data_IF_083082203652
#
_entry.id   IF_083082203652
#
_cell.length_a   1.000
_cell.length_b   1.000
_cell.length_c   1.000
_cell.angle_alpha   90.00
_cell.angle_beta   90.00
_cell.angle_gamma   90.00
#
_symmetry.space_group_name_H-M   'P 1'
#
loop_
_entity.id
_entity.type
_entity.pdbx_description
1 polymer ?
#
# COMPACT_ATOMS: atom_id res chain seq x y z
N UNK A 1 16.08 -11.83 1.01
CA UNK A 1 17.65 -12.13 1.38
C UNK A 1 17.95 -10.35 0.89
N UNK A 2 16.94 -9.18 0.73
CA UNK A 2 17.13 -7.87 0.34
C UNK A 2 17.64 -7.04 1.46
N UNK A 3 17.49 -7.62 2.90
CA UNK A 3 16.97 -6.94 3.88
C UNK A 3 18.10 -7.88 5.02
N UNK A 4 18.29 -9.05 4.88
CA UNK A 4 19.13 -9.34 5.85
C UNK A 4 20.32 -8.83 6.47
N UNK A 5 20.85 -8.06 5.88
CA UNK A 5 22.39 -7.13 6.23
C UNK A 5 22.10 -6.17 6.83
N UNK A 6 21.06 -5.53 6.69
CA UNK A 6 20.39 -4.52 7.16
C UNK A 6 19.51 -3.87 8.71
N UNK A 7 19.24 -5.86 8.76
CA UNK A 7 18.28 -5.52 9.95
C UNK A 7 18.83 -6.25 11.05
N UNK A 8 19.59 -5.06 12.40
CA UNK A 8 20.35 -5.66 13.16
C UNK A 8 19.24 -5.64 14.41
N UNK A 9 18.40 -5.67 14.30
CA UNK A 9 16.88 -6.29 15.44
C UNK A 9 16.00 -6.85 15.04
N UNK A 10 15.61 -7.83 15.37
CA UNK A 10 14.00 -8.28 15.02
C UNK A 10 13.34 -8.33 15.87
N UNK A 11 12.41 -7.54 16.36
CA UNK A 11 11.23 -8.14 17.33
C UNK A 11 9.41 -8.76 17.07
N UNK A 12 9.74 -9.79 16.99
CA UNK A 12 8.20 -10.65 16.61
C UNK A 12 7.45 -10.56 17.71
N UNK A 13 5.81 -10.37 17.40
CA UNK A 13 4.71 -10.30 18.43
C UNK A 13 3.77 -11.04 17.94
N UNK A 14 3.52 -11.87 18.90
CA UNK A 14 1.84 -13.13 18.09
C UNK A 14 1.43 -13.41 20.04
N UNK A 15 0.28 -13.33 20.38
CA UNK A 15 -0.49 -13.69 21.19
C UNK A 15 -0.50 -15.35 21.40
N UNK A 16 -0.28 -15.42 20.30
CA UNK A 16 -0.77 -17.46 20.47
C UNK A 16 1.13 -18.12 20.92
N UNK A 17 0.80 -19.06 22.12
CA UNK A 17 2.43 -19.42 22.05
C UNK A 17 2.54 -19.95 21.25
N UNK A 18 1.62 -21.35 20.72
CA UNK A 18 2.27 -21.71 19.38
C UNK A 18 2.96 -21.39 18.01
N UNK A 19 2.28 -20.15 18.30
CA UNK A 19 2.69 -19.61 16.90
C UNK A 19 4.56 -18.82 17.36
N UNK A 20 4.96 -18.47 18.85
CA UNK A 20 5.93 -18.14 19.27
C UNK A 20 6.70 -19.20 19.09
N UNK A 21 6.47 -20.27 19.75
CA UNK A 21 7.18 -21.59 19.73
C UNK A 21 7.92 -22.22 18.17
N UNK A 22 6.63 -21.78 17.40
CA UNK A 22 7.13 -22.17 15.73
C UNK A 22 8.18 -21.37 15.52
N UNK A 23 7.86 -19.98 15.86
CA UNK A 23 8.82 -18.64 15.13
C UNK A 23 10.40 -19.23 15.68
N UNK A 24 10.54 -19.37 16.56
CA UNK A 24 11.65 -20.14 17.60
C UNK A 24 12.38 -20.97 17.04
N UNK A 25 11.79 -22.26 16.84
CA UNK A 25 12.37 -23.11 16.36
C UNK A 25 12.47 -22.79 14.84
N UNK A 26 11.61 -22.36 13.71
CA UNK A 26 12.34 -21.78 12.79
C UNK A 26 13.45 -20.86 12.92
N UNK A 27 13.53 -20.30 13.52
CA UNK A 27 14.85 -18.93 13.77
C UNK A 27 16.51 -19.98 13.93
N UNK A 28 15.81 -20.86 14.82
CA UNK A 28 16.93 -22.08 15.16
C UNK A 28 17.23 -22.91 14.48
N UNK A 29 16.35 -23.36 12.95
CA UNK A 29 17.00 -23.89 11.79
C UNK A 29 17.75 -22.88 10.86
N UNK A 30 17.42 -21.57 11.41
CA UNK A 30 18.53 -20.58 10.15
C UNK A 30 19.87 -20.75 10.26
N UNK A 31 20.28 -20.65 9.35
CA UNK A 31 21.95 -20.54 9.22
C UNK A 31 22.49 -19.19 9.74
N UNK A 32 23.18 -19.39 11.05
CA UNK A 32 23.85 -17.72 11.23
C UNK A 32 23.89 -16.60 10.46
N UNK A 33 24.11 -16.41 9.33
CA UNK A 33 24.54 -15.72 8.16
C UNK A 33 22.94 -14.58 7.82
N UNK A 34 22.02 -15.73 8.37
CA UNK A 34 20.24 -15.72 7.89
C UNK A 34 19.72 -15.43 8.77
N UNK A 35 20.14 -14.87 9.98
CA UNK A 35 19.05 -14.55 11.04
C UNK A 35 20.01 -12.74 11.55
N UNK A 36 18.46 -12.28 12.17
CA UNK A 36 19.03 -10.55 12.59
C UNK A 36 20.23 -11.15 14.06
N UNK A 37 20.94 -9.65 13.82
CA UNK A 37 21.85 -10.28 14.77
C UNK A 37 21.29 -10.20 16.76
N UNK A 38 20.00 -9.45 16.47
CA UNK A 38 19.40 -9.74 18.13
C UNK A 38 17.61 -10.31 17.64
N UNK A 39 16.72 -11.41 18.09
CA UNK A 39 15.79 -11.43 18.05
C UNK A 39 15.06 -11.76 19.24
N UNK A 40 14.03 -11.20 19.42
CA UNK A 40 13.62 -11.09 20.61
C UNK A 40 11.88 -11.52 20.11
N UNK A 41 10.79 -12.33 20.92
CA UNK A 41 9.75 -12.81 20.34
C UNK A 41 8.98 -12.48 21.72
N UNK A 42 7.76 -11.67 21.98
CA UNK A 42 7.02 -11.23 22.60
C UNK A 42 5.93 -12.00 22.31
N UNK A 43 4.84 -11.64 23.38
CA UNK A 43 3.10 -12.40 23.44
C UNK A 43 2.34 -10.96 23.32
N UNK A 44 2.82 -9.90 23.68
CA UNK A 44 1.81 -8.66 24.21
C UNK A 44 3.14 -7.70 23.84
N UNK A 45 2.57 -6.62 22.43
CA UNK A 45 2.93 -5.04 22.77
C UNK A 45 2.33 -4.49 23.85
N UNK A 46 3.11 -3.89 25.11
CA UNK A 46 2.64 -3.15 25.53
C UNK A 46 3.28 -1.84 25.22
N UNK A 47 2.55 -0.58 25.52
CA UNK A 47 2.86 1.03 24.97
C UNK A 47 4.15 1.63 25.49
N UNK A 48 4.70 1.03 26.45
CA UNK A 48 6.16 1.56 27.16
C UNK A 48 6.80 0.45 27.44
N UNK A 49 7.15 -0.24 26.51
CA UNK A 49 8.52 -1.21 26.23
C UNK A 49 9.40 -0.43 25.89
N UNK A 50 10.51 -0.04 26.21
CA UNK A 50 11.34 0.83 25.71
C UNK A 50 12.50 -0.10 24.26
N UNK A 51 11.92 -1.12 24.65
CA UNK A 51 12.76 -2.11 23.35
C UNK A 51 11.98 -2.22 22.62
N UNK A 52 10.85 -1.97 22.15
CA UNK A 52 10.00 -2.26 21.27
C UNK A 52 9.76 -1.26 20.03
N UNK A 53 10.76 0.03 20.38
CA UNK A 53 10.58 1.17 19.45
C UNK A 53 11.89 0.76 17.93
N UNK A 54 10.72 0.90 16.52
CA UNK A 54 11.65 0.51 15.84
C UNK A 54 11.31 0.89 14.49
N UNK A 55 12.63 1.39 13.56
CA UNK A 55 12.23 2.06 12.45
C UNK A 55 11.41 1.87 11.43
N UNK A 56 11.37 0.22 11.60
CA UNK A 56 9.99 -0.47 10.51
C UNK A 56 9.24 -1.15 11.47
N UNK A 57 7.57 -0.71 11.65
CA UNK A 57 7.04 -2.11 12.08
C UNK A 57 5.72 -1.82 11.43
N UNK A 58 5.26 -3.33 11.57
CA UNK A 58 4.32 -3.71 10.45
C UNK A 58 3.38 -4.90 11.33
N UNK A 59 1.69 -4.59 10.72
CA UNK A 59 1.26 -5.34 11.38
C UNK A 59 0.66 -6.10 10.29
N UNK A 60 0.60 -7.48 10.38
CA UNK A 60 -0.19 -7.95 9.20
C UNK A 60 -1.18 -9.14 9.65
N UNK A 61 -2.04 -8.80 8.84
CA UNK A 61 -3.58 -9.78 9.31
C UNK A 61 -4.05 -9.67 10.80
N UNK A 62 -3.51 -8.73 11.26
CA UNK A 62 -3.89 -8.83 13.12
C UNK A 62 -5.30 -7.51 13.37
N UNK A 63 -5.52 -6.69 12.69
CA UNK A 63 -6.17 -5.51 12.82
C UNK A 63 -7.52 -6.42 12.76
N UNK A 64 -7.93 -7.09 11.68
CA UNK A 64 -9.21 -7.49 11.20
C UNK A 64 -9.38 -8.63 12.49
N UNK A 65 -8.75 -8.89 13.24
CA UNK A 65 -9.09 -10.27 14.09
C UNK A 65 -9.20 -9.79 15.97
N UNK A 66 -9.08 -8.29 15.70
CA UNK A 66 -8.71 -8.07 17.02
C UNK A 66 -10.78 -7.48 17.15
N UNK A 67 -11.69 -8.02 18.14
CA UNK A 67 -12.98 -7.91 18.43
C UNK A 67 -13.69 -6.84 18.60
N UNK A 68 -13.25 -5.52 18.46
CA UNK A 68 -13.74 -4.30 18.77
C UNK A 68 -13.17 -3.15 17.96
N UNK A 69 -13.87 -2.27 17.75
CA UNK A 69 -13.21 -0.63 17.13
C UNK A 69 -12.36 -0.10 17.89
N UNK A 70 -12.96 -0.41 19.47
CA UNK A 70 -11.88 0.36 20.52
C UNK A 70 -10.81 0.15 20.26
N UNK A 71 -10.29 -1.32 20.39
CA UNK A 71 -9.14 -2.35 20.62
C UNK A 71 -8.24 -1.93 19.52
N UNK A 72 -9.15 -1.79 18.08
CA UNK A 72 -8.29 -1.38 16.54
C UNK A 72 -7.62 -0.27 17.33
N UNK A 73 -8.40 0.82 17.64
CA UNK A 73 -7.90 2.46 17.44
C UNK A 73 -6.85 2.07 18.66
N UNK A 74 -6.75 1.44 19.59
CA UNK A 74 -5.76 1.67 21.08
C UNK A 74 -4.39 0.88 20.15
N UNK A 75 -4.03 -0.26 19.34
CA UNK A 75 -3.87 -0.69 18.71
C UNK A 75 -2.66 0.03 17.97
N UNK A 76 -3.94 0.49 16.97
CA UNK A 76 -2.97 1.41 15.97
C UNK A 76 -2.07 2.55 16.49
N UNK A 77 -2.66 2.84 17.85
CA UNK A 77 -2.00 3.89 17.98
C UNK A 77 -0.68 3.52 19.17
N UNK A 78 -1.01 2.57 19.34
CA UNK A 78 0.30 2.04 20.16
C UNK A 78 1.50 1.44 19.16
N UNK A 79 0.90 0.52 17.92
CA UNK A 79 1.91 0.85 16.86
C UNK A 79 2.47 1.70 16.28
N UNK A 80 2.07 3.26 15.92
CA UNK A 80 2.53 4.08 15.64
C UNK A 80 3.57 4.77 17.12
N UNK A 81 2.89 4.68 18.29
CA UNK A 81 3.72 5.21 19.09
C UNK A 81 5.39 4.47 19.12
N UNK A 82 5.53 3.16 19.27
CA UNK A 82 6.11 1.88 18.70
C UNK A 82 7.35 2.24 17.23
N UNK A 83 6.60 3.08 16.19
CA UNK A 83 7.22 3.59 14.95
C UNK A 83 8.03 4.70 15.28
N UNK A 84 9.03 4.65 14.93
CA UNK A 84 10.32 5.74 14.57
C UNK A 84 10.28 6.19 12.88
N UNK A 85 10.04 5.04 12.38
CA UNK A 85 9.92 5.69 10.89
C UNK A 85 8.59 5.66 9.96
N UNK A 86 8.80 4.20 9.69
CA UNK A 86 7.24 3.36 8.98
C UNK A 86 7.10 2.87 9.61
N UNK A 87 5.26 2.91 9.61
CA UNK A 87 4.66 1.85 9.89
C UNK A 87 3.58 0.82 8.56
N UNK A 88 3.67 -0.19 8.34
CA UNK A 88 3.09 -1.02 7.67
C UNK A 88 1.68 -1.61 8.13
N UNK A 89 0.28 -1.47 7.96
CA UNK A 89 -0.51 -2.22 8.40
C UNK A 89 -1.10 -3.00 6.80
N UNK A 90 -1.16 -4.05 6.94
CA UNK A 90 -1.53 -5.14 6.10
C UNK A 90 -2.85 -5.54 6.56
N UNK A 91 -3.75 -6.18 5.35
CA UNK A 91 -4.73 -6.96 5.77
C UNK A 91 -5.58 -7.82 4.94
N UNK A 92 -6.61 -8.67 4.81
CA UNK A 92 -7.07 -9.23 4.11
C UNK A 92 -7.49 -8.63 2.55
N UNK A 93 -7.69 -8.87 1.97
CA UNK A 93 -8.49 -8.00 0.24
C UNK A 93 -9.77 -8.01 0.12
N UNK A 94 -10.77 -7.99 1.67
CA UNK A 94 -11.81 -8.19 2.17
C UNK A 94 -12.68 -6.59 2.29
N UNK A 95 -14.29 -5.89 1.75
CA UNK A 95 -14.51 -4.68 2.08
C UNK A 95 -14.18 -4.50 3.74
N UNK A 96 -14.47 -5.25 4.60
CA UNK A 96 -13.97 -5.46 6.09
C UNK A 96 -12.80 -4.89 6.05
N UNK A 97 -11.81 -5.43 6.20
CA UNK A 97 -10.76 -5.33 5.95
C UNK A 97 -9.86 -3.98 5.61
N UNK A 98 -10.55 -3.26 4.54
CA UNK A 98 -9.94 -2.70 3.69
C UNK A 98 -10.60 -1.57 4.47
N UNK A 99 -11.86 -1.32 5.13
CA UNK A 99 -12.56 -0.25 5.94
C UNK A 99 -11.57 -0.05 7.05
N UNK A 100 -11.32 -0.81 7.72
CA UNK A 100 -9.86 -1.15 8.96
C UNK A 100 -8.90 -0.51 8.57
N UNK A 101 -8.41 -0.93 7.50
CA UNK A 101 -6.67 -0.27 6.98
C UNK A 101 -7.46 1.05 6.75
N UNK A 102 -8.22 1.83 6.03
CA UNK A 102 -8.52 3.24 5.82
C UNK A 102 -9.45 4.16 7.30
N UNK A 103 -9.88 3.22 8.42
CA UNK A 103 -9.73 3.75 9.10
C UNK A 103 -8.75 4.04 10.40
N UNK A 104 -8.22 3.15 10.14
CA UNK A 104 -6.34 3.36 10.70
C UNK A 104 -5.66 4.46 10.14
N UNK A 105 -5.61 4.50 8.65
CA UNK A 105 -5.10 5.33 8.21
C UNK A 105 -5.43 6.98 8.65
N UNK A 106 -7.08 7.11 8.53
CA UNK A 106 -7.63 8.22 8.92
C UNK A 106 -7.43 8.61 10.25
N UNK A 107 -6.94 8.08 11.28
CA UNK A 107 -7.27 7.99 12.71
C UNK A 107 -5.31 8.39 12.73
N UNK A 108 -4.21 7.86 11.86
CA UNK A 108 -3.15 8.57 11.87
C UNK A 108 -3.30 9.78 11.47
N UNK A 109 -3.61 10.14 10.58
CA UNK A 109 -3.66 11.25 9.84
C UNK A 109 -4.09 12.74 10.96
N UNK A 110 -5.12 12.28 11.71
CA UNK A 110 -5.70 12.66 12.29
C UNK A 110 -5.25 13.50 13.65
N UNK A 111 -4.58 12.16 14.41
CA UNK A 111 -3.60 12.70 15.03
C UNK A 111 -2.32 13.81 14.83
N UNK A 112 -1.85 13.82 13.47
CA UNK A 112 -0.91 14.55 13.28
C UNK A 112 -1.87 15.77 13.30
N UNK A 113 -2.70 15.97 12.59
CA UNK A 113 -3.05 17.62 12.66
C UNK A 113 -4.07 17.91 13.50
N UNK A 114 -3.92 17.04 15.09
CA UNK A 114 -3.90 17.98 16.47
C UNK A 114 -2.56 18.34 17.02
N UNK A 115 -1.05 17.99 16.71
CA UNK A 115 -0.12 18.56 16.73
C UNK A 115 0.06 20.01 16.22
N UNK A 116 0.14 20.79 17.31
CA UNK A 116 0.38 21.97 17.43
C UNK A 116 1.94 22.59 17.54
N UNK A 117 1.95 23.47 16.52
CA UNK A 117 3.59 24.40 16.18
C UNK A 117 4.05 23.71 15.10
N UNK A 118 5.24 24.96 14.55
CA UNK A 118 6.45 24.64 13.68
C UNK A 118 6.85 23.65 13.62
N UNK A 119 6.68 22.44 13.22
CA UNK A 119 7.53 21.25 13.59
C UNK A 119 7.48 20.86 14.43
N UNK A 120 6.09 20.48 15.21
CA UNK A 120 5.83 18.96 16.40
C UNK A 120 7.05 17.90 16.36
N UNK A 121 7.57 17.74 17.23
CA UNK A 121 8.29 16.39 17.40
C UNK A 121 7.90 15.71 18.69
N UNK A 122 7.91 14.55 18.68
CA UNK A 122 8.02 13.39 19.73
C UNK A 122 9.07 12.26 20.07
N UNK A 123 9.19 12.25 21.38
CA UNK A 123 10.46 11.56 22.13
C UNK A 123 9.88 9.91 21.58
N UNK A 124 10.67 9.23 21.16
CA UNK A 124 9.78 7.57 20.84
C UNK A 124 12.07 6.81 21.39
N UNK A 125 11.66 6.61 22.51
CA UNK A 125 12.83 6.29 23.18
C UNK A 125 14.15 7.38 23.02
N UNK A 126 15.25 7.43 22.40
CA UNK A 126 16.16 8.54 23.17
C UNK A 126 16.03 9.20 21.70
N UNK A 127 15.09 9.03 20.69
CA UNK A 127 15.13 9.83 19.68
C UNK A 127 13.90 10.85 19.39
N UNK A 128 14.44 12.26 18.88
CA UNK A 128 13.25 12.55 18.64
C UNK A 128 12.83 12.81 17.22
N UNK A 129 11.11 12.37 16.86
CA UNK A 129 10.86 12.09 15.71
C UNK A 129 9.74 12.84 15.59
N UNK A 130 9.52 13.39 14.08
CA UNK A 130 8.69 14.34 13.56
C UNK A 130 6.95 13.53 13.81
N UNK A 131 6.38 14.63 14.92
CA UNK A 131 4.54 14.20 14.39
C UNK A 131 4.09 14.07 13.45
N UNK A 132 3.89 15.48 12.78
CA UNK A 132 3.94 14.45 11.38
C UNK A 132 3.35 13.58 10.77
N UNK A 133 2.42 13.05 10.16
CA UNK A 133 2.70 11.61 9.26
C UNK A 133 1.93 11.92 7.59
N UNK A 134 2.63 11.06 6.87
CA UNK A 134 2.13 11.23 5.38
C UNK A 134 2.15 9.65 5.13
N UNK A 135 0.71 9.86 4.44
CA UNK A 135 0.56 7.95 3.22
C UNK A 135 1.93 8.02 2.11
N UNK A 136 2.32 7.52 2.31
CA UNK A 136 3.49 6.33 1.53
C UNK A 136 2.88 5.85 -0.11
N UNK A 137 1.87 4.79 0.21
CA UNK A 137 0.62 4.13 -0.33
C UNK A 137 -0.47 3.92 0.43
N UNK A 138 -1.12 3.18 -0.20
CA UNK A 138 -1.30 3.34 -1.59
C UNK A 138 -2.26 4.42 -2.24
N UNK A 139 -2.68 4.93 -1.48
CA UNK A 139 -3.15 6.30 -1.33
C UNK A 139 -2.10 7.26 -2.06
N UNK A 140 -2.17 8.32 -2.97
CA UNK A 140 -1.25 8.98 -3.67
C UNK A 140 -1.82 10.58 -3.12
N UNK A 141 -2.25 10.70 -1.71
CA UNK A 141 -2.95 12.11 -1.35
C UNK A 141 -3.52 11.34 0.21
N UNK A 142 -3.51 12.20 0.99
CA UNK A 142 -3.97 12.65 2.64
C UNK A 142 -5.53 13.08 2.68
N UNK A 143 -6.46 13.04 1.82
CA UNK A 143 -7.72 13.36 1.90
C UNK A 143 -8.46 11.54 2.29
N UNK A 144 -9.63 11.53 2.66
CA UNK A 144 -10.31 10.61 3.18
C UNK A 144 -10.18 9.77 1.56
N UNK A 145 -10.93 8.30 1.84
CA UNK A 145 -10.69 7.10 0.87
C UNK A 145 -12.06 7.33 0.31
N UNK A 146 -11.07 8.00 -1.26
CA UNK A 146 -12.53 7.81 -1.89
C UNK A 146 -13.40 6.63 -2.20
N UNK A 147 -12.94 5.30 -1.78
CA UNK A 147 -13.83 4.19 -1.86
C UNK A 147 -14.91 3.78 -1.06
N UNK A 148 -14.14 4.53 0.49
CA UNK A 148 -15.41 4.19 1.09
C UNK A 148 -17.15 4.67 1.04
N UNK A 149 -17.37 5.70 0.36
CA UNK A 149 -18.74 5.99 -0.19
C UNK A 149 -19.38 4.99 -1.53
N UNK A 150 -17.90 4.09 -2.18
CA UNK A 150 -18.20 3.42 -2.79
C UNK A 150 -18.56 2.11 -2.98
N UNK A 151 -19.36 1.00 -3.60
CA UNK A 151 -19.32 -0.71 -3.77
C UNK A 151 -18.02 -1.08 -4.21
N UNK A 152 -16.61 -0.34 -4.17
CA UNK A 152 -15.77 -0.93 -4.61
C UNK A 152 -14.75 -0.49 -3.44
N UNK A 153 -13.89 -1.60 -2.90
CA UNK A 153 -12.76 -0.89 -1.85
C UNK A 153 -11.70 -1.41 -2.52
N UNK A 154 -10.43 -0.65 -1.68
CA UNK A 154 -8.97 -0.34 -1.52
C UNK A 154 -8.13 -1.61 -1.70
N UNK A 155 -8.09 -2.55 -2.72
CA UNK A 155 -7.25 -4.03 -2.04
C UNK A 155 -6.40 -4.29 -3.51
N UNK A 156 -5.65 -5.11 -3.44
CA UNK A 156 -4.36 -5.59 -4.34
C UNK A 156 -4.85 -7.22 -4.69
N UNK A 157 -3.61 -7.48 -5.54
CA UNK A 157 -3.79 -8.70 -5.45
C UNK A 157 -1.94 -9.05 -5.66
N UNK A 158 -1.81 -9.77 -5.15
CA UNK A 158 -0.02 -11.15 -5.23
C UNK A 158 0.34 -12.32 -5.62
N UNK A 159 0.92 -12.34 -6.38
CA UNK A 159 1.11 -13.72 -6.95
C UNK A 159 1.79 -14.13 -6.03
N UNK A 160 1.36 -15.02 -5.00
CA UNK A 160 2.71 -16.37 -4.50
C UNK A 160 2.68 -17.45 -4.98
N UNK A 161 3.89 -18.08 -4.53
CA UNK A 161 4.17 -19.46 -4.56
C UNK A 161 4.06 -20.21 -3.70
N UNK A 162 3.21 -20.90 -3.26
CA UNK A 162 3.01 -22.00 -2.01
C UNK A 162 3.73 -23.32 -2.06
N UNK A 163 4.49 -23.63 -0.79
CA UNK A 163 5.41 -24.59 -0.49
C UNK A 163 4.39 -26.02 -1.52
N UNK A 164 5.00 -26.81 -2.03
CA UNK A 164 4.61 -27.68 -2.26
C UNK A 164 4.12 -29.05 -1.65
N UNK A 165 4.13 -28.83 -0.30
CA UNK A 165 3.41 -29.33 0.47
C UNK A 165 2.20 -29.31 0.37
N UNK A 166 1.57 -28.31 0.51
CA UNK A 166 0.31 -27.53 0.46
C UNK A 166 -0.53 -28.07 -0.63
N UNK A 167 0.20 -28.62 -1.82
CA UNK A 167 -0.96 -29.10 -3.09
C UNK A 167 -1.69 -30.09 -2.21
N UNK A 168 -0.73 -30.77 -1.53
CA UNK A 168 -1.68 -32.29 -0.63
C UNK A 168 -1.94 -32.11 0.01
N UNK A 169 -2.17 -31.04 1.43
CA UNK A 169 -3.04 -30.73 2.64
C UNK A 169 -4.14 -30.32 1.64
N UNK A 170 -3.94 -29.31 0.86
CA UNK A 170 -5.71 -28.55 0.25
C UNK A 170 -6.15 -29.59 -0.76
N UNK A 171 -5.85 -30.48 -1.33
CA UNK A 171 -5.64 -31.24 -2.93
C UNK A 171 -6.30 -29.80 -4.19
N UNK A 172 -5.40 -29.11 -4.51
CA UNK A 172 -4.99 -28.50 -4.97
C UNK A 172 -4.86 -29.21 -6.44
N UNK A 173 -4.63 -28.35 -7.50
CA UNK A 173 -3.85 -28.79 -8.87
C UNK A 173 -2.67 -27.76 -9.34
N UNK A 174 -2.65 -26.87 -8.40
CA UNK A 174 -1.23 -25.87 -8.32
C UNK A 174 -0.82 -25.16 -6.99
N UNK A 175 -0.12 -24.82 -6.90
CA UNK A 175 1.26 -24.31 -6.02
C UNK A 175 0.95 -22.67 -6.01
N UNK A 176 0.35 -22.17 -7.02
CA UNK A 176 0.45 -20.53 -7.26
C UNK A 176 -0.98 -20.28 -6.95
N UNK A 177 -1.11 -19.04 -5.92
CA UNK A 177 -2.02 -18.59 -5.64
C UNK A 177 -2.55 -16.76 -5.81
N UNK A 178 -3.35 -16.08 -6.29
CA UNK A 178 -3.42 -15.06 -6.24
C UNK A 178 -3.95 -14.29 -5.00
N UNK A 179 -3.07 -14.24 -3.95
CA UNK A 179 -3.16 -13.09 -2.74
C UNK A 179 -3.98 -11.79 -2.84
N UNK A 180 -5.06 -11.62 -2.17
CA UNK A 180 -6.01 -10.32 -2.24
C UNK A 180 -5.89 -10.00 -0.73
N UNK A 181 -5.30 -8.66 -1.17
CA UNK A 181 -4.59 -7.80 0.48
C UNK A 181 -5.08 -6.29 0.15
N UNK A 182 -5.33 -5.61 1.21
CA UNK A 182 -5.37 -4.50 2.01
C UNK A 182 -4.29 -3.52 2.33
N UNK A 183 -3.95 -2.71 2.68
CA UNK A 183 -2.92 -1.87 3.15
C UNK A 183 -2.22 -0.65 3.10
N UNK A 184 -1.90 0.01 3.99
CA UNK A 184 -1.17 1.67 4.14
C UNK A 184 -0.02 1.40 4.86
N UNK A 185 1.09 2.24 3.99
CA UNK A 185 2.14 2.62 4.28
C UNK A 185 2.25 4.18 4.81
N UNK A 186 2.69 4.23 6.75
CA UNK A 186 2.47 5.48 7.09
C UNK A 186 3.53 5.99 7.08
N UNK A 187 4.12 6.67 6.94
CA UNK A 187 5.79 7.97 7.67
C UNK A 187 5.65 8.90 7.92
N UNK A 188 6.53 8.73 9.42
CA UNK A 188 6.88 9.95 10.34
C UNK A 188 7.61 11.14 9.08
N UNK A 189 6.64 11.95 9.45
CA UNK A 189 7.31 13.57 8.74
C UNK A 189 6.05 14.32 7.78
N UNK A 190 6.49 15.00 6.80
CA UNK A 190 5.62 16.03 6.35
C UNK A 190 5.45 15.31 4.72
N UNK A 191 4.57 15.07 4.05
CA UNK A 191 4.53 14.77 2.77
C UNK A 191 5.36 15.37 1.49
N UNK A 192 6.29 14.93 0.84
CA UNK A 192 7.36 15.30 -0.03
C UNK A 192 6.61 16.50 -0.88
N UNK A 193 6.85 17.42 -1.05
CA UNK A 193 5.94 18.79 -1.63
C UNK A 193 6.21 18.19 -3.29
N UNK A 194 5.15 18.51 -4.21
CA UNK A 194 5.40 18.28 -5.33
C UNK A 194 6.58 19.25 -6.33
N UNK A 195 7.82 18.79 -6.42
CA UNK A 195 9.27 19.70 -7.07
C UNK A 195 8.20 20.28 -8.11
N UNK A 196 8.95 21.74 -8.01
CA UNK A 196 8.88 22.59 -8.82
C UNK A 196 9.19 22.65 -10.03
N UNK A 197 8.25 22.60 -11.18
CA UNK A 197 9.25 22.54 -12.52
C UNK A 197 10.20 23.27 -13.23
N UNK A 198 11.41 22.21 -12.95
CA UNK A 198 12.63 23.11 -13.63
C UNK A 198 12.49 22.91 -15.27
N UNK A 199 12.53 24.32 -15.55
CA UNK A 199 12.34 24.44 -17.06
C UNK A 199 12.52 23.54 -17.64
N UNK A 200 12.20 22.69 -18.33
CA UNK A 200 12.54 21.93 -19.27
C UNK A 200 13.71 22.09 -20.64
N UNK A 201 14.68 22.05 -20.17
CA UNK A 201 15.74 22.01 -21.05
C UNK A 201 15.27 21.22 -22.45
N UNK A 202 15.41 21.79 -23.45
CA UNK A 202 15.24 20.89 -25.07
C UNK A 202 15.82 19.75 -24.77
N UNK A 203 15.05 18.60 -24.99
CA UNK A 203 15.94 17.31 -25.10
C UNK A 203 16.53 16.81 -26.21
N UNK A 204 17.75 16.21 -26.22
CA UNK A 204 18.38 15.68 -27.69
C UNK A 204 17.75 14.36 -27.46
N UNK A 205 16.48 13.81 -28.26
CA UNK A 205 16.01 12.79 -28.18
C UNK A 205 17.00 11.49 -28.99
N UNK A 206 17.75 11.86 -29.34
CA UNK A 206 19.33 11.04 -29.80
C UNK A 206 19.89 10.42 -28.71
N UNK A 207 19.85 11.22 -27.84
CA UNK A 207 20.61 10.65 -26.72
C UNK A 207 20.05 9.83 -25.79
N UNK A 208 18.52 9.70 -25.78
CA UNK A 208 17.80 8.98 -24.76
C UNK A 208 17.58 7.55 -25.71
N UNK A 209 17.65 7.27 -26.80
CA UNK A 209 17.89 6.11 -27.63
C UNK A 209 18.92 5.12 -27.09
N UNK A 210 19.36 5.73 -26.90
CA UNK A 210 21.10 4.80 -26.53
C UNK A 210 20.96 3.99 -24.97
N UNK A 211 20.04 4.26 -24.14
CA UNK A 211 20.35 3.32 -22.50
C UNK A 211 18.48 3.28 -22.73
N UNK A 212 18.49 2.35 -22.82
CA UNK A 212 17.13 1.52 -22.71
C UNK A 212 16.17 1.14 -21.13
N UNK A 213 17.54 1.11 -20.01
CA UNK A 213 17.59 0.28 -19.26
C UNK A 213 17.06 1.53 -17.74
N UNK A 214 16.53 2.49 -18.31
CA UNK A 214 15.71 3.74 -17.53
C UNK A 214 14.19 3.91 -18.37
N UNK A 215 13.37 3.48 -17.95
CA UNK A 215 11.78 3.72 -18.33
C UNK A 215 11.50 5.28 -17.74
N UNK A 216 11.91 6.11 -18.64
CA UNK A 216 11.58 7.82 -19.32
C UNK A 216 10.91 7.69 -19.91
N UNK A 217 9.61 8.13 -20.26
CA UNK A 217 9.21 8.67 -21.21
C UNK A 217 10.60 9.23 -22.30
N UNK A 218 10.07 8.70 -23.19
CA UNK A 218 11.02 8.93 -25.05
C UNK A 218 10.92 10.63 -25.10
N UNK A 219 12.08 10.93 -24.93
CA UNK A 219 12.89 12.56 -24.85
C UNK A 219 12.79 13.51 -23.18
N UNK A 220 12.53 12.83 -22.08
CA UNK A 220 12.98 13.45 -21.14
C UNK A 220 13.93 13.47 -20.30
N UNK A 221 14.87 14.32 -19.93
CA UNK A 221 16.27 14.20 -19.32
C UNK A 221 15.77 13.46 -18.19
N UNK A 222 16.58 12.71 -17.90
CA UNK A 222 17.44 11.44 -16.88
C UNK A 222 17.07 12.68 -15.61
N UNK A 223 15.77 12.76 -14.76
CA UNK A 223 15.81 13.38 -13.69
C UNK A 223 16.58 12.84 -12.11
N UNK A 224 17.11 13.77 -11.85
CA UNK A 224 17.65 12.61 -10.10
C UNK A 224 16.73 12.05 -9.73
N UNK A 225 17.39 10.78 -9.13
CA UNK A 225 16.88 10.30 -8.02
C UNK A 225 15.51 10.77 -7.29
N UNK A 226 15.92 11.71 -6.69
CA UNK A 226 15.38 11.99 -5.42
C UNK A 226 13.97 13.30 -5.96
N UNK A 227 14.02 13.71 -7.09
CA UNK A 227 13.25 14.49 -8.03
C UNK A 227 11.98 13.69 -8.30
N UNK A 228 12.38 12.27 -8.82
CA UNK A 228 11.88 10.97 -9.44
C UNK A 228 10.58 10.66 -8.30
N UNK A 229 11.85 10.36 -7.03
CA UNK A 229 10.77 10.27 -5.91
C UNK A 229 9.66 10.84 -5.32
N UNK A 230 10.49 12.26 -5.79
CA UNK A 230 9.14 12.98 -5.07
C UNK A 230 7.86 13.13 -5.48
N UNK A 231 8.02 12.96 -6.73
CA UNK A 231 7.35 13.30 -8.12
C UNK A 231 6.31 12.45 -7.69
N UNK A 232 7.11 10.89 -7.62
CA UNK A 232 5.97 9.70 -7.43
C UNK A 232 4.90 9.55 -6.77
N UNK A 233 5.42 10.80 -5.63
CA UNK A 233 4.21 10.28 -4.67
C UNK A 233 3.08 11.29 -4.99
N UNK A 234 3.07 12.08 -5.88
CA UNK A 234 2.00 12.45 -6.68
C UNK A 234 1.43 11.95 -7.89
N UNK A 235 1.71 10.99 -8.29
CA UNK A 235 1.71 10.30 -9.56
C UNK A 235 0.24 9.31 -8.92
N UNK A 236 -1.04 9.16 -9.80
CA UNK A 236 -1.78 8.56 -9.57
C UNK A 236 -1.91 6.75 -9.44
N UNK A 237 -2.56 6.11 -8.59
CA UNK A 237 -1.88 4.70 -8.49
C UNK A 237 -3.55 3.74 -9.14
N UNK A 238 -3.08 2.92 -9.73
CA UNK A 238 -3.79 1.80 -10.64
C UNK A 238 -4.45 1.05 -9.83
N UNK A 239 -5.94 1.09 -9.45
CA UNK A 239 -6.35 0.60 -8.08
C UNK A 239 -7.38 -1.12 -8.95
N UNK A 240 -7.35 -1.34 -10.07
CA UNK A 240 -8.17 -2.26 -10.88
C UNK A 240 -7.25 -2.95 -12.09
N UNK A 241 -7.06 -4.39 -12.04
CA UNK A 241 -6.58 -4.18 -13.23
C UNK A 241 -7.28 -3.65 -14.63
N UNK A 242 -5.71 -3.43 -15.00
CA UNK A 242 -6.22 -2.39 -16.59
C UNK A 242 -6.80 -3.64 -17.39
N UNK A 243 -7.86 -3.08 -18.09
CA UNK A 243 -8.42 -3.83 -19.31
C UNK A 243 -7.71 -3.48 -20.85
N UNK A 244 -6.62 -4.28 -21.00
CA UNK A 244 -5.97 -4.14 -22.35
C UNK A 244 -6.92 -4.97 -23.55
N UNK A 245 -7.03 -3.81 -24.64
CA UNK A 245 -7.51 -4.53 -25.65
C UNK A 245 -7.02 -3.76 -26.52
N UNK A 246 -7.23 -4.55 -27.97
CA UNK A 246 -6.03 -4.12 -28.99
C UNK A 246 -5.49 -2.49 -29.59
N UNK A 247 -6.76 -1.37 -29.15
CA UNK A 247 -6.33 -0.59 -29.57
C UNK A 247 -6.29 0.30 -28.42
N UNK A 248 -6.61 0.23 -27.26
CA UNK A 248 -6.66 1.09 -26.21
C UNK A 248 -6.23 0.66 -24.97
N UNK A 249 -6.13 0.97 -23.89
CA UNK A 249 -6.03 0.55 -22.25
C UNK A 249 -6.69 1.49 -21.50
N UNK A 250 -7.84 0.83 -20.90
CA UNK A 250 -8.55 1.59 -19.93
C UNK A 250 -7.99 0.90 -18.39
N UNK A 251 -7.64 1.64 -17.65
CA UNK A 251 -7.45 1.78 -16.27
C UNK A 251 -8.19 2.82 -15.15
N UNK A 252 -8.58 2.13 -14.12
CA UNK A 252 -9.31 2.91 -13.46
C UNK A 252 -8.04 3.10 -12.21
N UNK A 253 -8.16 4.63 -11.78
CA UNK A 253 -6.87 4.91 -11.34
C UNK A 253 -7.45 5.98 -9.71
N UNK A 254 -7.21 5.81 -8.62
CA UNK A 254 -6.90 6.64 -7.37
C UNK A 254 -5.83 8.28 -7.79
N UNK A 255 -6.46 9.20 -7.85
CA UNK A 255 -5.94 10.26 -8.30
C UNK A 255 -4.99 11.22 -6.68
N UNK A 256 -4.27 11.98 -7.12
CA UNK A 256 -3.95 12.89 -6.17
C UNK A 256 -4.97 14.02 -5.19
N UNK A 257 -5.96 14.42 -6.40
CA UNK A 257 -6.79 15.12 -5.50
C UNK A 257 -8.02 14.00 -5.23
N UNK A 258 -7.73 12.94 -4.89
CA UNK A 258 -8.93 12.17 -3.82
C UNK A 258 -9.79 11.64 -4.90
N UNK A 259 -9.41 11.25 -5.99
CA UNK A 259 -10.71 11.09 -6.68
C UNK A 259 -10.44 9.42 -7.96
N UNK A 260 -11.61 8.27 -7.92
CA UNK A 260 -11.42 7.44 -8.66
C UNK A 260 -12.31 7.83 -9.64
N UNK A 261 -11.51 7.82 -11.10
CA UNK A 261 -11.22 8.20 -11.98
C UNK A 261 -11.22 6.68 -13.14
N UNK A 262 -11.71 7.12 -14.26
CA UNK A 262 -11.30 5.62 -15.67
C UNK A 262 -10.66 6.62 -16.16
N UNK A 263 -9.22 6.15 -17.40
CA UNK A 263 -8.66 6.40 -18.07
C UNK A 263 -8.50 5.96 -19.24
N UNK A 264 -8.61 6.37 -20.29
CA UNK A 264 -8.34 5.64 -21.65
C UNK A 264 -6.92 6.09 -22.15
N UNK A 265 -6.23 4.97 -22.44
CA UNK A 265 -5.37 5.54 -23.34
C UNK A 265 -5.03 4.82 -24.58
N UNK A 266 -5.09 5.50 -25.71
CA UNK A 266 -5.23 4.98 -26.97
C UNK A 266 -4.14 5.35 -27.99
N UNK A 267 -3.18 4.19 -28.68
CA UNK A 267 -2.18 4.47 -29.59
C UNK A 267 -1.79 5.34 -30.20
N UNK A 268 -2.89 6.52 -30.84
CA UNK A 268 -3.53 7.31 -31.37
C UNK A 268 -3.11 8.95 -30.87
N UNK A 269 -3.60 8.92 -29.69
CA UNK A 269 -3.68 9.94 -28.94
C UNK A 269 -1.92 10.02 -28.27
N UNK A 270 -1.52 9.15 -27.37
CA UNK A 270 -0.74 8.93 -27.29
C UNK A 270 0.25 7.75 -26.98
N UNK A 271 1.20 7.42 -27.89
CA UNK A 271 1.55 6.36 -28.34
C UNK A 271 2.79 5.69 -26.63
N UNK A 272 3.20 6.83 -25.87
CA UNK A 272 3.98 6.25 -24.92
C UNK A 272 2.82 5.71 -23.64
N UNK A 273 2.22 6.69 -23.27
CA UNK A 273 1.27 6.38 -22.17
C UNK A 273 0.83 5.49 -22.56
N UNK A 274 0.08 5.19 -23.99
CA UNK A 274 -0.57 3.60 -24.49
C UNK A 274 0.79 2.43 -24.03
N UNK A 275 1.77 2.60 -24.45
CA UNK A 275 3.01 1.21 -24.40
C UNK A 275 2.97 1.07 -22.85
N UNK A 276 3.12 2.18 -22.40
CA UNK A 276 3.35 2.28 -20.17
C UNK A 276 2.03 1.43 -20.19
N UNK A 277 0.79 1.74 -19.95
CA UNK A 277 -0.13 1.33 -19.69
C UNK A 277 -0.61 0.00 -20.18
N UNK A 278 0.11 -0.35 -21.55
CA UNK A 278 -0.28 -2.01 -21.51
C UNK A 278 0.77 -2.74 -20.69
N UNK A 279 2.12 -2.40 -20.16
CA UNK A 279 2.53 -3.11 -19.28
C UNK A 279 2.70 -2.83 -17.57
N UNK A 280 1.53 -2.13 -17.85
CA UNK A 280 1.01 -1.90 -15.64
C UNK A 280 0.07 -2.65 -15.09
N UNK A 281 0.66 -3.43 -14.21
CA UNK A 281 0.07 -3.92 -13.21
C UNK A 281 -0.97 -3.00 -12.28
N UNK A 282 -1.99 -3.72 -11.67
CA UNK A 282 -3.01 -3.63 -10.64
C UNK A 282 -2.07 -2.91 -9.39
N UNK A 283 -2.16 -1.82 -9.02
CA UNK A 283 -1.14 -1.10 -7.86
C UNK A 283 0.18 -0.15 -8.64
N UNK A 284 0.35 -0.46 -9.97
CA UNK A 284 1.53 0.27 -9.78
C UNK A 284 1.08 1.90 -9.97
N UNK A 285 1.89 2.70 -10.01
CA UNK A 285 2.27 4.25 -9.87
C UNK A 285 2.21 4.47 -11.43
N UNK A 286 1.20 5.24 -11.78
CA UNK A 286 1.27 5.69 -13.22
C UNK A 286 1.33 7.42 -13.66
N UNK A 287 2.47 6.91 -14.01
CA UNK A 287 3.12 8.82 -14.23
C UNK A 287 2.30 9.59 -15.40
N UNK A 288 1.25 9.09 -16.45
CA UNK A 288 0.61 9.45 -17.18
C UNK A 288 -0.40 10.19 -17.03
N UNK A 289 -1.02 11.10 -17.64
CA UNK A 289 -2.43 11.55 -17.62
C UNK A 289 -2.67 11.15 -18.99
N UNK A 290 -4.35 11.19 -18.97
CA UNK A 290 -4.90 10.62 -20.29
C UNK A 290 -5.05 12.55 -20.79
N UNK A 291 -4.88 12.22 -22.10
CA UNK A 291 -5.05 13.24 -23.28
C UNK A 291 -7.02 13.67 -23.52
N UNK A 292 -7.16 12.29 -23.32
CA UNK A 292 -8.86 12.62 -23.75
C UNK A 292 -9.52 13.00 -22.12
N UNK A 293 -10.78 13.33 -21.73
CA UNK A 293 -11.17 13.37 -20.90
C UNK A 293 -11.78 12.33 -19.52
N UNK A 294 -11.06 12.84 -18.92
CA UNK A 294 -11.52 11.29 -17.91
C UNK A 294 -13.19 11.40 -17.49
N UNK A 295 -13.41 9.96 -17.34
CA UNK A 295 -14.53 9.60 -17.31
C UNK A 295 -14.68 9.79 -15.73
N UNK A 296 -15.20 10.98 -14.50
CA UNK A 296 -15.44 11.24 -13.10
C UNK A 296 -16.25 10.18 -12.81
N UNK A 297 -15.81 9.53 -11.63
CA UNK A 297 -16.45 7.95 -11.15
C UNK A 297 -17.10 7.14 -11.91
N UNK A 298 -15.87 6.31 -11.64
CA UNK A 298 -17.10 4.92 -12.30
C UNK A 298 -17.42 4.10 -11.73
N UNK A 299 -17.77 4.52 -10.37
CA UNK A 299 -18.74 3.89 -9.28
C UNK A 299 -19.13 5.22 -8.90
N UNK A 300 -20.85 4.70 -8.72
CA UNK A 300 -21.99 5.40 -8.67
C UNK A 300 -21.61 5.11 -6.92
N UNK A 301 -21.72 6.75 -6.39
CA UNK A 301 -21.79 6.48 -4.50
C UNK A 301 -22.76 5.79 -4.37
N UNK A 302 -22.71 5.09 -3.14
CA UNK A 302 -23.35 4.12 -2.60
C UNK A 302 -25.04 4.86 -2.51
N UNK A 303 -25.57 5.79 -2.02
CA UNK A 303 -25.98 6.53 -2.27
C UNK A 303 -26.84 6.53 -4.00
N UNK A 304 -26.38 6.80 -4.17
CA UNK A 304 -27.29 7.17 -5.75
C UNK A 304 -27.02 5.75 -6.63
N UNK A 305 -26.93 4.27 -6.08
CA UNK A 305 -27.47 3.11 -6.55
C UNK A 305 -28.88 2.40 -6.30
N UNK A 306 -29.78 2.27 -7.04
CA UNK A 306 -31.25 1.91 -6.81
C UNK A 306 -31.04 0.49 -5.34
N UNK A 307 -31.77 0.39 -4.76
CA UNK A 307 -32.14 -0.39 -4.42
C UNK A 307 -32.18 -1.68 -4.10
N UNK A 308 -32.19 -2.55 -5.71
CA UNK A 308 -31.96 -3.32 -6.08
C UNK A 308 -30.71 -4.02 -6.43
N UNK A 309 -30.06 -2.59 -6.84
CA UNK A 309 -28.43 -2.83 -6.99
C UNK A 309 -27.42 -2.68 -5.93
N UNK A 310 -28.49 -2.23 -4.61
CA UNK A 310 -27.62 -1.60 -3.25
C UNK A 310 -27.90 -3.87 -2.95
N UNK A 311 -28.74 -4.20 -3.04
CA UNK A 311 -29.24 -5.50 -2.77
C UNK A 311 -28.17 -6.63 -3.70
N UNK A 312 -28.38 -6.55 -4.75
CA UNK A 312 -27.48 -7.45 -5.25
C UNK A 312 -25.91 -6.92 -5.17
N UNK A 313 -25.20 -6.19 -4.53
CA UNK A 313 -24.07 -5.85 -4.18
C UNK A 313 -23.89 -6.62 -2.86
N UNK A 314 -24.65 -6.13 -2.01
CA UNK A 314 -24.79 -7.27 -0.96
C UNK A 314 -24.59 -8.64 -1.08
N UNK A 315 -25.14 -9.38 -2.29
CA UNK A 315 -25.27 -10.30 -2.35
C UNK A 315 -23.56 -11.22 -3.00
N UNK A 316 -23.22 -9.89 -4.01
CA UNK A 316 -22.04 -10.14 -4.11
C UNK A 316 -20.92 -10.30 -3.47
N UNK A 317 -20.64 -9.31 -2.78
CA UNK A 317 -20.00 -9.29 -1.41
C UNK A 317 -20.10 -10.29 -0.23
N UNK A 318 -21.20 -10.89 0.20
CA UNK A 318 -21.24 -12.07 0.80
C UNK A 318 -21.12 -12.99 -0.45
N UNK A 319 -21.42 -13.58 -1.40
CA UNK A 319 -20.41 -14.24 -2.40
C UNK A 319 -18.67 -14.37 -2.15
N UNK A 320 -18.84 -13.22 -2.15
CA UNK A 320 -17.10 -13.13 -2.16
C UNK A 320 -16.02 -12.93 -0.81
N UNK A 321 -16.82 -13.15 0.16
CA UNK A 321 -16.64 -13.17 1.73
C UNK A 321 -17.21 -14.98 1.93
N UNK A 322 -17.73 -15.37 1.06
CA UNK A 322 -17.81 -16.76 1.10
C UNK A 322 -16.58 -18.09 0.43
N UNK A 323 -16.31 -17.27 -0.50
CA UNK A 323 -14.97 -18.22 -1.13
C UNK A 323 -13.61 -17.81 -0.78
N UNK A 324 -13.88 -16.65 0.77
CA UNK A 324 -12.63 -16.76 1.19
C UNK A 324 -12.13 -17.65 2.44
N UNK A 325 -13.19 -18.07 2.56
CA UNK A 325 -13.37 -18.86 4.29
C UNK A 325 -13.05 -20.46 3.86
N UNK A 326 -13.39 -20.68 2.29
CA UNK A 326 -13.14 -22.08 2.14
C UNK A 326 -11.44 -22.04 1.31
#
# INVERSE_FOLDING_TARGET
DVWMDSIERFVGIDSSEAMINCAEQILDELPKNKRPASTELLRYLAPEQPNTHADLVVSAFALSELPSDALRKTTVETLWQNTKDTLVLIDRGTPNASRIISEARDLLLGLSSQASGDSPTVEIGELRVPTAVHTVAPFPNELGDPSNETPVWMHFSQRVQRPTFTMRTKHSLSNIEDVHYSYVVMRRGPRPAYPQAVPSAKVDLDKARAHPDLYLPLGSPRKPLEQLVSEAFHWPRIIAPPIKRKGHVVADVCTPDGQIQRWTFTKTHDKQAYRDARKASWGDLFPHQPKATALRSYVKPLEALSPEAKQKLNRKQRRSMMEFDE
#
